data_IF_495643678195
#
_entry.id   IF_495643678195
#
_cell.length_a   1.000
_cell.length_b   1.000
_cell.length_c   1.000
_cell.angle_alpha   90.00
_cell.angle_beta   90.00
_cell.angle_gamma   90.00
#
_symmetry.space_group_name_H-M   'P 1'
#
loop_
_entity.id
_entity.type
_entity.pdbx_description
1 polymer ?
#
# COMPACT_ATOMS: atom_id res chain seq x y z
N UNK A 1 7.77 -3.96 -19.17
CA UNK A 1 8.07 -4.20 -17.94
C UNK A 1 6.80 -3.89 -17.17
N UNK A 2 6.33 -5.19 -15.85
CA UNK A 2 5.68 -4.56 -14.97
C UNK A 2 5.71 -3.60 -13.60
N UNK A 3 4.78 -2.88 -13.24
CA UNK A 3 4.56 -2.50 -12.47
C UNK A 3 4.94 -3.11 -10.88
N UNK A 4 5.63 -2.47 -9.97
CA UNK A 4 6.09 -3.02 -8.84
C UNK A 4 5.34 -2.25 -7.83
N UNK A 5 4.71 -3.59 -7.31
CA UNK A 5 4.26 -3.12 -5.36
C UNK A 5 4.94 -3.86 -4.27
N UNK A 6 4.79 -2.83 -3.11
CA UNK A 6 5.83 -3.40 -2.24
C UNK A 6 4.38 -3.50 -1.44
N UNK A 7 4.40 -4.34 -0.78
CA UNK A 7 2.82 -5.17 0.30
C UNK A 7 3.94 -5.39 1.71
N UNK A 8 3.27 -4.48 2.67
CA UNK A 8 3.65 -4.36 4.02
C UNK A 8 2.54 -4.88 5.34
N UNK A 9 2.82 -6.19 6.04
CA UNK A 9 2.13 -7.22 6.41
C UNK A 9 2.10 -7.93 7.57
N UNK A 10 2.17 -8.00 8.76
CA UNK A 10 2.57 -8.60 9.72
C UNK A 10 2.15 -10.42 9.36
N UNK A 11 1.05 -10.12 8.61
CA UNK A 11 0.08 -11.99 8.49
C UNK A 11 0.81 -12.21 7.33
N UNK A 12 1.49 -13.46 7.52
CA UNK A 12 2.01 -13.81 5.94
C UNK A 12 0.97 -13.95 5.02
N UNK A 13 0.10 -14.85 6.06
CA UNK A 13 -1.43 -15.23 4.94
C UNK A 13 -1.37 -14.65 4.35
N UNK A 14 -1.98 -12.84 5.04
CA UNK A 14 -2.51 -12.02 3.90
C UNK A 14 -1.53 -11.05 2.70
N UNK A 15 -0.40 -11.45 2.86
CA UNK A 15 0.79 -11.10 2.34
C UNK A 15 0.84 -11.77 0.82
N UNK A 16 0.75 -13.63 0.94
CA UNK A 16 0.52 -14.53 0.06
C UNK A 16 -0.80 -14.02 -0.41
N UNK A 17 -1.75 -13.71 -0.25
CA UNK A 17 -3.18 -13.75 -0.76
C UNK A 17 -3.09 -12.24 -1.37
N UNK A 18 -2.35 -11.32 -1.17
CA UNK A 18 -2.45 -10.52 -2.06
C UNK A 18 -1.46 -10.48 -3.29
N UNK A 19 -0.24 -11.37 -2.96
CA UNK A 19 0.46 -11.75 -4.19
C UNK A 19 -0.15 -12.98 -5.17
N UNK A 20 -0.98 -13.44 -4.38
CA UNK A 20 -2.06 -14.07 -5.71
C UNK A 20 -2.61 -13.45 -6.54
N UNK A 21 -3.25 -12.24 -5.58
CA UNK A 21 -4.20 -11.20 -6.43
C UNK A 21 -3.47 -10.48 -7.44
N UNK A 22 -2.31 -10.44 -7.27
CA UNK A 22 -1.82 -9.57 -7.84
C UNK A 22 -0.43 -9.30 -8.69
N UNK A 23 0.17 -10.71 -8.86
CA UNK A 23 1.31 -11.23 -9.22
C UNK A 23 0.84 -11.31 -11.11
N UNK A 24 -0.08 -11.59 -11.29
CA UNK A 24 -0.14 -11.92 -13.50
C UNK A 24 0.09 -10.50 -13.61
N UNK A 25 0.07 -9.34 -13.11
CA UNK A 25 -0.35 -8.00 -13.49
C UNK A 25 0.74 -7.43 -13.08
N UNK A 26 1.23 -7.32 -11.84
CA UNK A 26 2.61 -6.70 -10.97
C UNK A 26 3.30 -7.54 -10.56
N UNK A 27 4.51 -6.84 -10.39
CA UNK A 27 5.81 -7.62 -9.64
C UNK A 27 5.86 -7.30 -8.19
N UNK A 28 5.04 -8.18 -7.56
CA UNK A 28 5.00 -7.90 -6.03
C UNK A 28 6.16 -8.50 -4.54
N UNK A 29 6.59 -7.42 -4.33
CA UNK A 29 7.49 -7.76 -3.09
C UNK A 29 6.84 -7.51 -1.58
N UNK A 30 6.57 -8.74 -0.84
CA UNK A 30 6.45 -8.67 0.30
C UNK A 30 7.28 -8.42 1.77
N UNK A 31 6.93 -7.68 2.74
CA UNK A 31 7.66 -7.55 3.54
C UNK A 31 6.86 -7.55 4.87
N UNK A 32 7.79 -8.48 5.90
CA UNK A 32 6.31 -8.61 7.09
C UNK A 32 6.53 -7.80 8.17
N UNK A 33 7.26 -6.60 8.02
CA UNK A 33 7.16 -5.88 9.16
C UNK A 33 7.49 -4.26 8.32
N UNK A 34 7.18 -2.82 8.98
CA UNK A 34 7.43 -1.91 8.89
C UNK A 34 9.30 -1.42 8.82
N UNK A 35 10.02 -2.08 9.44
CA UNK A 35 11.62 -2.26 9.37
C UNK A 35 11.78 -2.81 8.75
N UNK A 36 11.70 -3.78 8.09
CA UNK A 36 12.04 -4.62 6.91
C UNK A 36 11.44 -4.08 5.43
N UNK A 37 10.75 -3.11 5.55
CA UNK A 37 10.07 -2.39 4.52
C UNK A 37 10.99 -0.92 4.22
N UNK A 38 11.17 -0.32 5.56
CA UNK A 38 12.45 0.68 5.48
C UNK A 38 13.60 0.49 5.14
N UNK A 39 13.77 -0.61 5.45
CA UNK A 39 15.24 -1.35 5.19
C UNK A 39 15.10 -1.44 3.47
N UNK A 40 14.56 -2.19 2.84
CA UNK A 40 14.00 -2.14 1.22
C UNK A 40 14.04 -1.03 0.68
N UNK A 41 13.51 0.01 1.14
CA UNK A 41 13.08 1.16 0.33
C UNK A 41 14.37 2.42 0.29
N UNK A 42 15.41 1.71 0.93
CA UNK A 42 16.60 2.72 1.48
C UNK A 42 17.56 2.44 -0.15
N UNK A 43 17.05 1.09 -0.61
CA UNK A 43 17.65 1.18 -2.33
C UNK A 43 16.99 0.39 -3.16
N UNK A 44 15.49 0.41 -3.06
CA UNK A 44 14.59 0.22 -4.08
C UNK A 44 13.32 1.50 -3.94
N UNK A 45 12.53 1.48 -5.35
CA UNK A 45 11.56 2.33 -5.30
C UNK A 45 10.51 1.74 -5.87
N UNK A 46 9.52 1.20 -5.33
CA UNK A 46 8.20 0.68 -5.78
C UNK A 46 7.41 1.80 -6.31
N UNK A 47 6.38 0.97 -7.49
CA UNK A 47 5.42 2.11 -8.12
C UNK A 47 4.38 2.09 -7.43
N UNK A 48 4.30 1.22 -6.14
CA UNK A 48 2.67 1.47 -5.32
C UNK A 48 3.22 0.92 -3.70
N UNK A 49 3.02 1.15 -2.55
CA UNK A 49 2.82 0.60 -1.13
C UNK A 49 1.26 0.09 -1.02
N UNK A 50 1.21 -0.80 -0.57
CA UNK A 50 -0.07 -1.38 -0.05
C UNK A 50 0.47 -1.61 1.77
N UNK A 51 -0.04 -1.30 2.93
CA UNK A 51 0.48 -1.09 3.81
C UNK A 51 -0.65 -1.71 5.24
N UNK A 52 -0.35 -2.42 5.74
CA UNK A 52 -1.56 -2.60 7.10
C UNK A 52 -1.37 -1.59 8.08
N UNK A 53 -2.28 -1.19 8.60
CA UNK A 53 -2.12 -0.11 9.67
C UNK A 53 -1.38 -0.58 10.82
N UNK A 54 -1.77 -1.98 11.60
CA UNK A 54 -1.65 -2.27 12.83
C UNK A 54 -0.44 -3.64 12.55
N UNK A 55 1.09 -2.71 12.84
CA UNK A 55 1.54 -4.08 12.87
C UNK A 55 2.69 -4.06 13.94
N UNK A 56 3.09 -4.94 14.63
CA UNK A 56 4.40 -5.17 15.84
C UNK A 56 5.01 -4.25 15.78
N UNK A 57 5.89 -3.73 15.01
CA UNK A 57 7.48 -3.22 15.27
C UNK A 57 6.82 -1.90 15.27
N UNK A 58 5.95 -1.52 14.12
CA UNK A 58 5.66 0.07 13.84
C UNK A 58 4.25 -0.12 12.97
N UNK A 59 3.24 0.93 13.39
CA UNK A 59 2.58 1.13 12.67
C UNK A 59 2.28 1.67 11.41
N UNK A 60 1.31 1.37 10.61
CA UNK A 60 1.09 2.12 8.90
C UNK A 60 1.34 3.57 9.41
N UNK A 61 0.76 4.02 9.91
CA UNK A 61 0.86 5.70 10.00
C UNK A 61 2.46 5.91 9.86
N UNK A 62 2.95 5.51 11.11
CA UNK A 62 4.50 5.77 10.90
C UNK A 62 5.41 5.22 9.69
N UNK A 63 5.10 4.46 9.42
CA UNK A 63 5.46 4.00 8.00
C UNK A 63 5.46 4.85 6.50
N UNK A 64 4.07 4.98 7.00
CA UNK A 64 3.90 6.33 6.13
C UNK A 64 4.64 7.94 5.69
N UNK A 65 4.43 8.31 7.25
CA UNK A 65 5.30 9.73 7.76
C UNK A 65 6.79 9.31 6.75
N UNK A 66 7.68 8.28 7.89
CA UNK A 66 8.94 8.10 6.72
C UNK A 66 8.75 8.35 5.41
N UNK A 67 7.70 7.31 4.48
CA UNK A 67 7.76 7.74 3.33
C UNK A 67 7.80 8.87 2.93
N UNK A 68 6.77 9.88 3.44
CA UNK A 68 6.57 11.24 2.83
C UNK A 68 7.73 12.17 2.93
N UNK A 69 8.32 11.80 4.20
CA UNK A 69 9.55 12.85 4.55
C UNK A 69 10.82 12.30 3.57
N UNK A 70 10.80 11.18 3.17
CA UNK A 70 11.63 10.76 2.40
C UNK A 70 12.03 11.35 0.81
N UNK A 71 12.60 11.65 0.08
CA UNK A 71 12.83 12.62 -1.15
C UNK A 71 12.52 11.61 -2.25
N UNK A 72 13.03 10.41 -2.45
CA UNK A 72 12.51 8.86 -3.24
C UNK A 72 11.26 8.63 -3.41
N UNK A 73 10.56 8.43 -2.43
CA UNK A 73 9.33 7.86 -1.42
C UNK A 73 8.06 8.76 -1.34
N UNK A 74 8.91 10.18 -1.54
CA UNK A 74 7.54 11.67 -1.32
C UNK A 74 6.18 11.19 -1.98
N UNK A 75 6.48 10.96 -3.36
CA UNK A 75 5.38 10.58 -4.10
C UNK A 75 4.52 9.50 -4.15
N UNK A 76 5.17 8.42 -3.95
CA UNK A 76 4.99 7.09 -4.33
C UNK A 76 3.52 6.96 -3.41
N UNK A 77 2.49 6.28 -4.42
CA UNK A 77 1.18 6.05 -3.87
C UNK A 77 0.95 4.86 -2.97
N UNK A 78 0.49 5.70 -1.98
CA UNK A 78 0.35 4.42 -0.97
C UNK A 78 -1.33 4.05 -0.42
N UNK A 79 -1.29 2.78 -0.45
CA UNK A 79 -2.85 2.40 -0.13
C UNK A 79 -2.74 1.67 1.47
N UNK A 80 -3.57 1.83 2.28
CA UNK A 80 -3.51 2.09 3.71
C UNK A 80 -4.49 0.61 3.88
N UNK A 81 -4.66 -0.45 4.70
CA UNK A 81 -5.63 -1.62 4.74
C UNK A 81 -5.11 -1.77 6.43
N UNK A 82 -6.86 -1.38 6.36
CA UNK A 82 -7.37 -1.71 8.49
C UNK A 82 -8.28 -2.37 8.54
N UNK A 83 -8.40 -3.36 9.53
CA UNK A 83 -9.44 -3.78 10.33
C UNK A 83 -11.04 -2.98 10.63
N UNK A 84 -10.15 -1.94 11.09
CA UNK A 84 -11.26 -0.30 11.80
C UNK A 84 -11.75 0.24 10.38
N UNK A 85 -13.48 0.46 10.85
CA UNK A 85 -14.30 0.85 9.64
C UNK A 85 -14.31 2.27 10.46
N UNK A 86 -13.49 2.55 11.61
CA UNK A 86 -14.08 4.19 11.77
C UNK A 86 -13.42 5.51 11.07
N UNK A 87 -14.32 6.11 10.70
CA UNK A 87 -13.87 7.18 9.84
C UNK A 87 -12.57 8.44 10.44
N UNK A 88 -12.48 8.46 11.55
CA UNK A 88 -11.55 9.30 12.14
C UNK A 88 -10.03 8.15 11.25
N UNK A 89 -10.09 7.39 11.63
CA UNK A 89 -8.57 6.54 11.04
C UNK A 89 -8.41 6.68 9.85
N UNK A 90 -9.78 6.50 8.87
CA UNK A 90 -9.30 6.80 7.41
C UNK A 90 -8.99 8.38 7.01
N UNK A 91 -9.56 9.07 8.20
CA UNK A 91 -9.28 11.07 7.79
C UNK A 91 -7.83 11.37 7.63
N UNK A 92 -7.64 10.17 9.17
CA UNK A 92 -6.14 10.34 9.51
C UNK A 92 -5.13 10.21 8.21
N UNK A 93 -5.66 8.56 7.86
CA UNK A 93 -4.84 8.08 6.80
C UNK A 93 -4.33 9.36 5.62
N UNK A 94 -5.49 9.70 5.31
CA UNK A 94 -6.26 10.53 3.61
C UNK A 94 -4.61 12.26 4.17
N UNK A 95 -5.39 12.39 5.58
CA UNK A 95 -4.68 13.46 6.12
C UNK A 95 -3.02 13.43 5.85
N UNK A 96 -2.28 12.45 6.43
CA UNK A 96 -0.98 11.80 6.30
C UNK A 96 -0.81 12.11 4.82
N UNK A 97 -1.26 11.77 3.92
CA UNK A 97 -0.76 11.52 2.33
C UNK A 97 -1.45 10.09 1.53
N UNK A 98 -2.24 9.49 2.40
CA UNK A 98 -2.21 8.14 1.88
C UNK A 98 -3.42 8.40 0.82
N UNK A 99 -3.52 7.78 -0.52
CA UNK A 99 -3.56 7.82 -1.46
C UNK A 99 -5.60 6.91 -1.46
N UNK A 100 -5.58 5.99 -0.99
CA UNK A 100 -6.67 5.16 -0.52
C UNK A 100 -6.19 4.76 0.94
N UNK A 101 -7.34 4.21 1.29
CA UNK A 101 -7.88 3.00 2.57
C UNK A 101 -9.09 2.05 2.56
N UNK A 102 -8.60 1.06 2.68
CA UNK A 102 -9.33 -0.15 2.18
C UNK A 102 -9.60 -0.85 3.53
N UNK A 103 -10.63 -1.43 3.89
CA UNK A 103 -11.31 -2.15 5.02
C UNK A 103 -11.16 -3.76 4.95
N UNK A 104 -10.09 -4.08 5.83
CA UNK A 104 -10.33 -5.86 5.86
C UNK A 104 -11.47 -6.55 6.62
N UNK A 105 -12.58 -7.34 6.21
CA UNK A 105 -11.60 -8.33 4.74
C UNK A 105 -12.52 -6.95 3.73
N UNK A 106 -11.36 -6.98 2.85
CA UNK A 106 -11.39 -6.14 1.49
C UNK A 106 -12.05 -7.15 0.34
N UNK A 107 -12.52 -6.68 -0.86
CA UNK A 107 -13.00 -7.14 -1.69
C UNK A 107 -12.47 -6.92 -3.02
N UNK A 108 -11.40 -8.11 -3.26
CA UNK A 108 -10.22 -8.55 -3.88
C UNK A 108 -11.22 -7.34 -5.50
N UNK A 109 -11.65 -7.56 -5.81
CA UNK A 109 -11.88 -6.45 -7.00
C UNK A 109 -12.10 -5.29 -7.33
N UNK A 110 -12.34 -4.53 -5.71
CA UNK A 110 -12.18 -3.25 -5.33
C UNK A 110 -10.88 -2.87 -5.38
N UNK A 111 -9.92 -3.63 -4.22
CA UNK A 111 -8.94 -3.54 -4.60
C UNK A 111 -8.01 -3.85 -5.54
N UNK A 112 -8.32 -4.36 -6.87
CA UNK A 112 -7.48 -4.15 -8.37
C UNK A 112 -8.14 -2.80 -8.96
N UNK A 113 -8.95 -2.33 -8.72
CA UNK A 113 -9.66 -1.01 -9.44
C UNK A 113 -8.57 0.07 -8.13
N UNK A 114 -8.77 0.06 -7.21
CA UNK A 114 -7.88 0.93 -6.10
C UNK A 114 -6.22 0.82 -6.81
N UNK A 115 -5.83 -0.70 -7.12
CA UNK A 115 -4.51 -0.28 -7.94
C UNK A 115 -3.74 0.62 -8.66
N UNK A 116 -4.94 -0.40 -9.68
CA UNK A 116 -5.24 0.52 -11.44
C UNK A 116 -5.34 1.95 -11.07
N UNK A 117 -5.89 2.32 -10.61
CA UNK A 117 -6.43 3.23 -10.46
C UNK A 117 -5.18 4.54 -9.98
N UNK A 118 -4.39 3.84 -8.90
CA UNK A 118 -3.04 4.84 -8.30
C UNK A 118 -2.27 4.79 -9.46
N UNK A 119 -1.92 3.69 -9.98
CA UNK A 119 -0.73 3.29 -10.89
C UNK A 119 -1.15 3.76 -12.37
N UNK A 120 -2.48 3.83 -12.52
CA UNK A 120 -2.27 4.30 -13.90
C UNK A 120 -3.46 5.36 -14.03
N UNK A 121 -3.14 6.70 -13.40
CA UNK A 121 -4.45 7.62 -12.98
C UNK A 121 -5.07 8.24 -14.11
N UNK A 122 -3.95 8.04 -15.20
CA UNK A 122 -4.84 9.07 -16.09
C UNK A 122 -5.48 8.39 -17.48
N UNK A 123 -5.21 7.07 -17.38
CA UNK A 123 -5.61 5.84 -18.39
C UNK A 123 -7.06 5.53 -17.34
N UNK A 124 -6.92 5.42 -15.95
CA UNK A 124 -7.95 5.15 -15.28
C UNK A 124 -9.23 6.64 -15.58
N UNK A 125 -8.68 8.24 -15.44
CA UNK A 125 -9.40 8.55 -15.68
C UNK A 125 -10.42 8.79 -17.44
N UNK A 126 -9.74 8.67 -18.25
CA UNK A 126 -10.01 8.84 -19.89
C UNK A 126 -11.23 7.29 -19.84
N UNK A 127 -11.27 6.46 -19.02
CA UNK A 127 -12.20 5.41 -19.29
C UNK A 127 -13.40 6.11 -18.87
N UNK A 128 -13.75 7.27 -18.15
CA UNK A 128 -15.31 7.45 -17.59
C UNK A 128 -15.96 7.73 -19.25
#
# INVERSE_FOLDING_TARGET
MKKQILVVDDEQTLCLLLQNFLQKEYEVISKNSGKEALEWLKSNLPDLIISDIQMEDMSGFDLLEEVRLTGFTKHTPIIMLSGKTESNERIKCYKMGAQDYLTKPFNPEELKEVVKKNLFPIHYAASW
#
